data_IF_165300984114
#
_entry.id   IF_165300984114
#
_cell.length_a   1.000
_cell.length_b   1.000
_cell.length_c   1.000
_cell.angle_alpha   90.00
_cell.angle_beta   90.00
_cell.angle_gamma   90.00
#
_symmetry.space_group_name_H-M   'P 1'
#
loop_
_entity.id
_entity.type
_entity.pdbx_description
1 polymer ?
#
# COMPACT_ATOMS: atom_id res chain seq x y z
N UNK A 1 4.99 44.51 -12.11
CA UNK A 1 5.21 43.92 -11.03
C UNK A 1 5.72 42.40 -11.42
N UNK A 2 7.01 41.77 -11.42
CA UNK A 2 7.44 40.72 -12.51
C UNK A 2 7.28 39.53 -11.12
N UNK A 3 6.34 38.36 -11.80
CA UNK A 3 7.01 36.97 -10.94
C UNK A 3 7.86 36.34 -11.11
N UNK A 4 8.49 36.07 -9.24
CA UNK A 4 9.92 35.58 -9.26
C UNK A 4 10.15 34.37 -9.83
N UNK A 5 10.32 34.19 -11.08
CA UNK A 5 10.59 32.82 -11.28
C UNK A 5 10.53 31.48 -10.78
N UNK A 6 9.63 30.08 -11.03
CA UNK A 6 9.48 29.29 -10.61
C UNK A 6 10.91 28.67 -11.14
N UNK A 7 11.61 28.15 -10.12
CA UNK A 7 13.43 27.49 -10.03
C UNK A 7 13.35 26.21 -10.66
N UNK A 8 13.40 26.13 -11.92
CA UNK A 8 13.15 24.26 -11.90
C UNK A 8 14.82 23.74 -11.85
N UNK A 9 13.84 22.59 -11.15
CA UNK A 9 14.83 21.81 -10.04
C UNK A 9 15.79 21.35 -10.64
N UNK A 10 17.45 20.92 -10.18
CA UNK A 10 18.17 20.40 -10.93
C UNK A 10 18.68 18.58 -10.66
N UNK A 11 19.13 18.43 -11.79
CA UNK A 11 18.99 16.69 -11.43
C UNK A 11 19.63 16.28 -10.14
N UNK A 12 20.28 17.04 -9.34
CA UNK A 12 20.97 16.39 -8.01
C UNK A 12 19.63 16.43 -6.65
N UNK A 13 18.63 18.02 -7.44
CA UNK A 13 17.58 18.08 -6.38
C UNK A 13 16.42 16.94 -6.69
N UNK A 14 16.39 16.81 -7.95
CA UNK A 14 15.54 15.66 -8.27
C UNK A 14 15.74 14.18 -7.84
N UNK A 15 16.94 14.11 -8.28
CA UNK A 15 17.73 12.80 -6.77
C UNK A 15 17.38 13.20 -5.52
N UNK A 16 17.47 13.95 -5.02
CA UNK A 16 17.15 13.67 -3.27
C UNK A 16 15.85 14.53 -3.05
N UNK A 17 15.17 14.61 -3.99
CA UNK A 17 13.28 14.34 -3.36
C UNK A 17 13.00 12.57 -3.99
N UNK A 18 13.33 12.24 -4.80
CA UNK A 18 12.92 10.65 -5.20
C UNK A 18 13.48 10.16 -3.62
N UNK A 19 14.76 10.36 -3.21
CA UNK A 19 15.30 9.48 -1.89
C UNK A 19 14.75 10.14 -0.84
N UNK A 20 14.22 10.78 -0.56
CA UNK A 20 13.85 11.33 0.49
C UNK A 20 12.32 11.26 0.65
N UNK A 21 11.26 11.24 -0.76
CA UNK A 21 10.37 10.58 -0.73
C UNK A 21 10.13 8.79 -0.91
N UNK A 22 11.42 8.29 -0.87
CA UNK A 22 11.23 6.54 -0.28
C UNK A 22 11.73 6.36 1.27
N UNK A 23 11.95 7.43 1.54
CA UNK A 23 12.27 7.17 3.06
C UNK A 23 11.42 7.77 3.90
N UNK A 24 10.19 8.21 3.21
CA UNK A 24 9.54 8.59 4.29
C UNK A 24 8.27 7.66 4.68
N UNK A 25 8.78 6.08 4.58
CA UNK A 25 7.75 4.98 5.01
C UNK A 25 8.47 4.28 4.67
N UNK A 26 8.41 2.93 5.15
CA UNK A 26 9.16 1.77 5.58
C UNK A 26 8.13 0.97 4.39
N UNK A 27 8.47 0.30 3.56
CA UNK A 27 8.02 -0.86 2.16
C UNK A 27 7.32 -2.03 2.96
N UNK A 28 8.14 -2.04 4.54
CA UNK A 28 7.52 -3.25 5.87
C UNK A 28 6.38 -2.49 6.36
N UNK A 29 5.91 -1.10 6.67
CA UNK A 29 5.05 -0.86 7.23
C UNK A 29 4.03 -0.09 6.38
N UNK A 30 4.27 -0.04 4.99
CA UNK A 30 2.98 -0.22 4.02
C UNK A 30 2.53 -1.36 3.77
N UNK A 31 3.54 -2.31 3.62
CA UNK A 31 2.91 -3.94 3.77
C UNK A 31 2.18 -4.43 4.97
N UNK A 32 2.26 -3.66 6.32
CA UNK A 32 1.41 -4.13 7.54
C UNK A 32 0.39 -3.16 7.13
N UNK A 33 0.39 -2.12 6.82
CA UNK A 33 -0.97 -1.50 6.67
C UNK A 33 -1.69 -2.22 6.33
N UNK A 34 -1.43 -2.41 4.41
CA UNK A 34 -2.05 -3.34 3.22
C UNK A 34 -2.45 -4.63 3.89
N UNK A 35 -1.79 -5.25 4.81
CA UNK A 35 -2.51 -6.45 5.38
C UNK A 35 -3.48 -6.42 6.60
N UNK A 36 -3.39 -5.50 7.17
CA UNK A 36 -4.68 -4.72 7.84
C UNK A 36 -5.70 -4.43 7.34
N UNK A 37 -5.69 -3.71 6.12
CA UNK A 37 -6.89 -3.78 5.51
C UNK A 37 -7.19 -4.05 4.77
N UNK A 38 -6.95 -5.61 4.52
CA UNK A 38 -7.17 -6.72 3.79
C UNK A 38 -7.84 -7.56 4.89
N UNK A 39 -7.36 -7.81 6.06
CA UNK A 39 -8.38 -8.60 6.66
C UNK A 39 -9.55 -7.67 7.61
N UNK A 40 -9.31 -6.29 7.60
CA UNK A 40 -10.71 -5.39 7.72
C UNK A 40 -11.80 -6.22 6.40
N UNK A 41 -11.25 -5.45 5.38
CA UNK A 41 -12.15 -5.58 4.46
C UNK A 41 -12.87 -7.69 4.39
N UNK A 42 -11.83 -8.67 4.74
CA UNK A 42 -12.26 -9.86 4.90
C UNK A 42 -12.89 -10.29 5.83
N UNK A 43 -12.96 -9.68 7.15
CA UNK A 43 -14.45 -9.34 7.59
C UNK A 43 -15.79 -9.13 7.23
N UNK A 44 -15.44 -8.15 6.56
CA UNK A 44 -17.00 -6.99 6.05
C UNK A 44 -17.22 -7.93 4.75
N UNK A 45 -16.59 -8.83 3.95
CA UNK A 45 -16.74 -9.66 2.80
C UNK A 45 -17.08 -10.68 3.32
N UNK A 46 -17.45 -11.49 4.86
CA UNK A 46 -17.81 -12.63 5.11
C UNK A 46 -18.21 -14.15 4.51
N UNK A 47 -19.42 -13.26 4.38
CA UNK A 47 -20.50 -13.75 3.47
C UNK A 47 -19.75 -14.66 2.28
N UNK A 48 -19.66 -13.69 1.17
CA UNK A 48 -18.64 -13.88 -0.14
C UNK A 48 -17.62 -14.81 -0.17
N UNK A 49 -16.69 -14.51 1.10
CA UNK A 49 -15.55 -15.50 1.57
C UNK A 49 -16.09 -16.82 1.59
N UNK A 50 -17.05 -17.10 2.75
CA UNK A 50 -17.48 -18.54 3.15
C UNK A 50 -18.30 -19.04 2.09
N UNK A 51 -18.68 -18.64 0.62
CA UNK A 51 -19.23 -18.72 -0.45
C UNK A 51 -17.97 -19.47 -1.30
N UNK A 52 -17.10 -18.67 -1.31
CA UNK A 52 -15.58 -19.36 -1.67
C UNK A 52 -15.27 -20.30 -1.19
N UNK A 53 -14.99 -19.92 -0.09
CA UNK A 53 -14.07 -21.62 1.01
C UNK A 53 -14.90 -22.41 1.18
N UNK A 54 -16.32 -22.68 0.78
CA UNK A 54 -16.94 -23.87 0.27
C UNK A 54 -16.61 -24.10 -1.22
N UNK A 55 -17.24 -23.71 -1.60
CA UNK A 55 -16.78 -23.73 -3.14
C UNK A 55 -15.52 -24.87 -3.41
N UNK A 56 -14.63 -24.00 -2.42
CA UNK A 56 -12.85 -24.31 -2.71
C UNK A 56 -12.48 -25.81 -2.00
N UNK A 57 -13.41 -25.82 -0.99
CA UNK A 57 -12.88 -27.18 -0.14
C UNK A 57 -13.93 -28.48 -1.09
N UNK A 58 -15.00 -28.43 -1.47
CA UNK A 58 -15.32 -28.88 -2.72
C UNK A 58 -14.77 -29.27 -4.04
N UNK A 59 -14.70 -28.10 -4.56
CA UNK A 59 -12.98 -28.70 -5.77
C UNK A 59 -11.83 -28.84 -5.86
N UNK A 60 -11.13 -28.27 -4.93
CA UNK A 60 -9.94 -28.78 -4.71
C UNK A 60 -9.16 -27.73 -5.85
N UNK A 61 -7.84 -28.52 -6.40
CA UNK A 61 -7.35 -28.14 -7.38
C UNK A 61 -7.78 -27.18 -8.55
N UNK A 62 -9.54 -28.15 -8.26
CA UNK A 62 -10.36 -27.22 -9.78
C UNK A 62 -10.60 -26.06 -9.53
N UNK A 63 -10.32 -24.98 -8.17
CA UNK A 63 -10.95 -24.02 -7.57
C UNK A 63 -10.75 -23.21 -8.69
N UNK A 64 -9.70 -22.39 -9.65
CA UNK A 64 -9.41 -21.51 -10.35
C UNK A 64 -10.10 -21.75 -11.51
N UNK A 65 -11.28 -23.23 -12.17
CA UNK A 65 -11.92 -23.36 -12.88
C UNK A 65 -13.42 -23.49 -12.40
N UNK A 66 -13.52 -24.03 -11.27
CA UNK A 66 -15.00 -23.93 -11.10
C UNK A 66 -15.40 -22.92 -10.60
N UNK A 67 -14.96 -21.74 -9.19
CA UNK A 67 -15.59 -21.46 -8.24
C UNK A 67 -15.09 -19.93 -8.73
N UNK A 68 -15.24 -19.89 -10.03
CA UNK A 68 -15.08 -18.24 -10.47
C UNK A 68 -15.54 -17.20 -10.44
N UNK A 69 -17.12 -17.72 -10.26
CA UNK A 69 -18.08 -16.66 -9.79
C UNK A 69 -17.98 -16.27 -8.54
N UNK A 70 -18.07 -17.64 -7.48
CA UNK A 70 -17.70 -17.04 -6.23
C UNK A 70 -16.78 -15.62 -5.86
N UNK A 71 -15.16 -16.46 -6.54
CA UNK A 71 -14.25 -15.51 -6.47
C UNK A 71 -14.52 -14.18 -7.49
N UNK A 72 -15.05 -13.69 -8.37
CA UNK A 72 -15.76 -12.87 -9.05
C UNK A 72 -16.37 -11.74 -7.85
N UNK A 73 -17.74 -12.33 -7.30
CA UNK A 73 -18.29 -11.44 -6.06
C UNK A 73 -17.57 -11.20 -5.04
N UNK A 74 -16.40 -12.36 -4.67
CA UNK A 74 -15.59 -12.06 -3.16
C UNK A 74 -14.88 -10.79 -4.25
N UNK A 75 -14.44 -10.20 -5.51
CA UNK A 75 -13.11 -9.82 -5.53
C UNK A 75 -13.80 -8.81 -5.57
N UNK A 76 -15.52 -8.57 -6.17
CA UNK A 76 -15.66 -7.02 -6.50
C UNK A 76 -16.66 -6.71 -4.98
N UNK A 77 -16.93 -7.36 -3.77
CA UNK A 77 -16.43 -6.83 -2.53
C UNK A 77 -15.33 -6.24 -2.05
N UNK A 78 -14.59 -7.05 -2.31
CA UNK A 78 -13.27 -6.47 -2.11
C UNK A 78 -12.57 -5.39 -2.46
N UNK A 79 -12.73 -5.24 -3.10
CA UNK A 79 -12.44 -4.10 -4.00
C UNK A 79 -12.57 -2.98 -3.64
N UNK A 80 -14.12 -2.64 -2.90
CA UNK A 80 -14.84 -1.68 -2.34
C UNK A 80 -14.08 -1.22 -1.08
N UNK A 81 -13.60 -1.96 -0.37
CA UNK A 81 -12.42 -1.79 0.57
C UNK A 81 -10.99 -1.52 0.92
N UNK A 82 -10.63 -1.96 -0.40
CA UNK A 82 -8.74 -2.32 -0.67
C UNK A 82 -8.98 -1.19 -1.36
N UNK A 83 -9.50 -0.26 -1.97
CA UNK A 83 -9.33 1.11 -2.57
C UNK A 83 -8.31 1.77 -2.10
N UNK A 84 -7.63 3.16 -3.27
CA UNK A 84 -6.64 3.90 -2.64
C UNK A 84 -6.77 4.51 -1.49
N UNK A 85 -8.18 5.60 -1.66
CA UNK A 85 -8.65 6.30 -0.59
C UNK A 85 -8.63 5.23 0.74
N UNK A 86 -9.00 3.69 1.10
CA UNK A 86 -8.97 3.59 2.12
C UNK A 86 -7.99 2.90 2.59
N UNK A 87 -7.03 3.22 1.75
CA UNK A 87 -5.78 2.62 2.57
C UNK A 87 -4.65 4.24 2.90
N UNK A 88 -4.62 5.30 2.17
CA UNK A 88 -4.76 6.57 2.60
C UNK A 88 -5.01 6.92 3.99
N UNK A 89 -6.50 6.56 4.36
CA UNK A 89 -7.17 7.06 5.49
C UNK A 89 -6.63 6.41 6.61
N UNK A 90 -6.02 4.67 6.34
CA UNK A 90 -5.76 3.76 7.72
C UNK A 90 -4.38 4.26 7.57
N UNK A 91 -3.72 5.05 6.39
CA UNK A 91 -2.56 5.51 6.76
C UNK A 91 -2.41 6.53 7.89
N UNK A 92 -3.41 7.59 7.56
CA UNK A 92 -3.57 8.66 8.08
C UNK A 92 -3.27 8.34 9.69
N UNK A 93 -4.76 7.64 10.03
CA UNK A 93 -4.73 7.03 11.44
C UNK A 93 -3.27 6.24 11.85
N UNK A 94 -2.74 5.43 10.73
CA UNK A 94 -1.18 4.90 11.54
C UNK A 94 -0.06 5.15 11.73
N UNK A 95 -0.10 6.76 10.92
CA UNK A 95 1.14 7.40 10.75
C UNK A 95 1.35 7.78 12.32
N UNK A 96 1.08 7.89 13.39
CA UNK A 96 1.69 8.01 14.46
C UNK A 96 2.66 6.74 15.69
N UNK A 97 1.25 5.49 14.73
CA UNK A 97 1.55 3.96 15.65
C UNK A 97 2.75 3.54 14.92
N UNK A 98 2.69 3.83 13.88
CA UNK A 98 4.26 2.55 12.85
C UNK A 98 5.20 3.60 12.96
N UNK A 99 6.43 2.98 13.89
CA UNK A 99 7.66 4.20 13.83
C UNK A 99 8.21 4.08 12.71
N UNK A 100 8.00 5.28 11.77
CA UNK A 100 8.97 5.79 10.33
C UNK A 100 10.09 5.22 10.72
N UNK A 101 10.93 3.96 10.21
CA UNK A 101 12.29 3.89 10.33
C UNK A 101 13.17 4.62 9.22
N UNK A 102 13.08 6.11 9.95
CA UNK A 102 14.23 6.91 9.44
C UNK A 102 15.43 6.40 9.46
N UNK A 103 15.27 5.76 8.74
CA UNK A 103 17.14 5.27 8.46
C UNK A 103 17.93 6.82 8.33
N UNK A 104 18.45 7.55 9.28
CA UNK A 104 19.36 8.41 9.43
C UNK A 104 20.50 7.58 8.33
N UNK A 105 20.70 8.27 7.70
CA UNK A 105 21.79 8.48 7.23
C UNK A 105 23.41 9.11 7.23
N UNK A 106 23.87 8.73 7.99
CA UNK A 106 24.96 9.74 7.78
C UNK A 106 25.34 9.77 6.63
N UNK A 107 25.36 11.22 6.61
CA UNK A 107 25.95 11.97 5.25
C UNK A 107 27.75 11.98 5.30
N UNK A 108 28.50 11.18 5.36
CA UNK A 108 29.74 11.05 5.06
C UNK A 108 30.20 11.31 4.07
N UNK A 109 30.48 12.75 3.60
CA UNK A 109 31.78 13.37 2.84
C UNK A 109 32.22 12.31 1.73
N UNK A 110 31.70 12.31 0.33
CA UNK A 110 32.45 12.17 -0.84
C UNK A 110 32.92 13.33 -1.35
N UNK A 111 33.55 14.47 -0.72
CA UNK A 111 34.02 15.72 -1.56
C UNK A 111 34.82 16.85 -0.93
N UNK A 112 35.46 16.06 0.07
CA UNK A 112 36.74 16.97 0.69
C UNK A 112 38.38 16.29 -0.08
N UNK A 113 38.35 16.75 -1.29
CA UNK A 113 40.20 16.47 -2.14
C UNK A 113 40.67 15.48 -2.63
#
# INVERSE_FOLDING_TARGET
>A
MADPKAKVPTVDDAKTEWRSERLQWSNQAENKLKQELNAIALQKCREYTSAFVECSKENGMMVVFKCREQNRVLNECLHQYTNKEALEALRAEKLNEIPVVVKEVPRKKYFEQ
#
